data_IF_220949244685
#
_entry.id   IF_220949244685
#
_cell.length_a   1.000
_cell.length_b   1.000
_cell.length_c   1.000
_cell.angle_alpha   90.00
_cell.angle_beta   90.00
_cell.angle_gamma   90.00
#
_symmetry.space_group_name_H-M   'P 1'
#
loop_
_entity.id
_entity.type
_entity.pdbx_description
1 polymer ?
#
# COMPACT_ATOMS: atom_id res chain seq x y z
N UNK A 1 9.55 -5.65 16.78
CA UNK A 1 8.32 -5.65 16.29
C UNK A 1 8.79 -4.69 15.14
N UNK A 2 8.32 -4.81 13.84
CA UNK A 2 8.76 -4.03 12.82
C UNK A 2 6.92 -3.30 12.27
N UNK A 3 7.16 -1.86 11.84
CA UNK A 3 6.38 -1.62 11.29
C UNK A 3 6.73 -0.69 9.80
N UNK A 4 5.83 -0.81 9.33
CA UNK A 4 6.17 -0.44 7.53
C UNK A 4 5.03 0.43 7.16
N UNK A 5 5.17 1.37 7.06
CA UNK A 5 4.09 2.59 6.41
C UNK A 5 4.12 2.56 4.80
N UNK A 6 3.07 2.54 4.21
CA UNK A 6 3.36 2.66 2.12
C UNK A 6 2.28 3.79 2.13
N UNK A 7 2.52 4.52 0.79
CA UNK A 7 1.37 5.46 0.46
C UNK A 7 2.35 5.42 -1.64
N UNK A 8 0.94 4.71 -1.37
CA UNK A 8 0.95 4.60 -3.23
C UNK A 8 0.87 5.57 -3.86
N UNK A 9 1.58 6.51 -5.06
CA UNK A 9 1.30 7.25 -5.74
C UNK A 9 1.58 7.44 -7.22
N UNK A 10 0.41 7.96 -7.71
CA UNK A 10 0.21 7.59 -9.02
C UNK A 10 0.41 8.84 -10.08
N UNK A 11 1.37 9.02 -10.55
CA UNK A 11 1.94 9.32 -12.22
C UNK A 11 1.53 9.40 -13.36
N UNK A 12 0.50 9.64 -13.73
CA UNK A 12 -0.04 9.69 -15.20
C UNK A 12 -0.27 10.89 -16.04
N UNK A 13 1.08 11.31 -15.88
CA UNK A 13 1.99 12.40 -16.79
C UNK A 13 2.75 12.29 -17.82
N UNK A 14 2.35 10.60 -18.16
CA UNK A 14 3.26 9.71 -19.43
C UNK A 14 1.98 9.59 -20.06
N UNK A 15 1.03 10.11 -19.99
CA UNK A 15 -0.31 10.08 -20.72
C UNK A 15 -0.82 11.73 -21.38
N UNK A 16 0.12 12.37 -20.88
CA UNK A 16 0.05 14.05 -20.83
C UNK A 16 0.78 14.51 -22.27
N UNK A 17 0.50 15.29 -22.81
CA UNK A 17 1.35 16.01 -24.09
C UNK A 17 2.58 16.80 -23.83
N UNK A 18 1.96 18.14 -22.71
CA UNK A 18 2.73 18.75 -21.56
C UNK A 18 3.28 17.93 -20.65
N UNK A 19 3.94 17.40 -20.03
CA UNK A 19 3.87 16.83 -19.54
C UNK A 19 5.27 17.14 -17.75
N UNK A 20 5.44 17.58 -18.83
CA UNK A 20 6.69 18.51 -17.86
C UNK A 20 7.81 17.92 -17.00
N UNK A 21 7.33 16.47 -17.21
CA UNK A 21 8.19 15.57 -16.46
C UNK A 21 9.87 15.83 -16.55
N UNK A 22 10.17 15.83 -15.81
CA UNK A 22 11.89 15.17 -16.01
C UNK A 22 12.67 14.31 -16.19
N UNK A 23 13.23 13.86 -17.19
CA UNK A 23 13.67 12.24 -17.13
C UNK A 23 14.60 11.70 -16.57
N UNK A 24 15.08 12.15 -15.11
CA UNK A 24 16.23 11.87 -14.17
C UNK A 24 14.85 12.04 -13.01
N UNK A 25 15.14 11.18 -11.89
CA UNK A 25 16.01 9.35 -12.42
C UNK A 25 15.23 8.59 -12.82
N UNK A 26 16.14 7.70 -13.90
CA UNK A 26 15.84 6.81 -15.05
C UNK A 26 14.57 5.60 -14.66
N UNK A 27 13.82 5.82 -14.11
CA UNK A 27 12.85 4.11 -13.15
C UNK A 27 12.83 3.83 -14.37
N UNK A 28 12.83 2.14 -14.14
CA UNK A 28 13.44 1.35 -12.87
C UNK A 28 14.61 1.38 -12.73
N UNK A 29 14.91 1.69 -13.52
CA UNK A 29 16.51 1.57 -12.87
C UNK A 29 17.46 2.59 -13.36
N UNK A 30 17.22 3.56 -11.78
CA UNK A 30 17.89 4.48 -12.13
C UNK A 30 19.57 4.64 -11.61
N UNK A 31 20.86 5.51 -12.24
CA UNK A 31 21.62 5.38 -12.00
C UNK A 31 22.11 6.03 -10.43
N UNK A 32 22.99 5.16 -10.23
CA UNK A 32 23.26 5.39 -8.60
C UNK A 32 23.70 6.95 -8.20
N UNK A 33 23.57 7.20 -7.07
CA UNK A 33 24.01 8.43 -6.69
C UNK A 33 22.81 9.75 -7.29
N UNK A 34 22.22 9.52 -7.96
CA UNK A 34 21.43 10.77 -8.79
C UNK A 34 20.42 10.90 -7.48
N UNK A 35 20.22 12.39 -8.16
CA UNK A 35 19.72 12.98 -6.80
C UNK A 35 18.01 13.19 -7.40
N UNK A 36 16.86 13.03 -6.43
CA UNK A 36 15.54 13.96 -7.32
C UNK A 36 15.50 14.81 -6.25
N UNK A 37 15.35 15.98 -6.79
CA UNK A 37 15.00 17.36 -5.95
C UNK A 37 14.17 17.13 -4.63
N UNK A 38 14.62 17.99 -3.79
CA UNK A 38 13.90 17.82 -2.50
C UNK A 38 13.72 16.60 -1.78
N UNK A 39 13.70 15.06 -1.97
CA UNK A 39 14.10 14.03 -1.88
C UNK A 39 14.82 14.21 -1.60
N UNK A 40 16.24 13.12 -2.44
CA UNK A 40 17.22 12.81 -1.81
C UNK A 40 18.32 11.99 -3.06
N UNK A 41 18.68 10.62 -2.49
CA UNK A 41 20.46 10.40 -3.74
C UNK A 41 19.29 9.24 -3.77
N UNK A 42 19.23 7.97 -5.34
CA UNK A 42 18.97 7.31 -5.44
C UNK A 42 20.43 6.17 -4.49
N UNK A 43 19.97 5.05 -4.29
CA UNK A 43 20.64 3.79 -3.65
C UNK A 43 20.05 2.55 -3.65
N UNK A 44 21.05 1.74 -4.48
CA UNK A 44 20.69 0.12 -3.68
C UNK A 44 19.69 -0.73 -2.56
N UNK A 45 19.02 -1.40 -2.77
CA UNK A 45 18.80 -2.51 -1.68
C UNK A 45 19.68 -3.15 -1.10
N UNK A 46 20.30 -3.60 -0.03
CA UNK A 46 21.02 -4.13 0.59
C UNK A 46 20.60 -5.77 0.29
N UNK A 47 19.57 -6.17 1.11
CA UNK A 47 19.07 -7.54 0.50
C UNK A 47 18.65 -7.97 -1.26
N UNK A 48 18.55 -6.84 -1.94
CA UNK A 48 18.46 -6.91 -3.27
C UNK A 48 16.87 -6.81 -3.64
N UNK A 49 16.54 -6.49 -4.58
CA UNK A 49 14.92 -6.03 -5.17
C UNK A 49 14.63 -7.93 -5.24
N UNK A 50 13.16 -7.60 -5.38
CA UNK A 50 12.75 -9.09 -6.10
C UNK A 50 12.91 -9.40 -7.02
N UNK A 51 13.17 -10.77 -7.56
CA UNK A 51 13.02 -10.96 -8.97
C UNK A 51 11.87 -10.92 -9.88
N UNK A 52 10.88 -11.06 -9.39
CA UNK A 52 9.60 -10.69 -9.77
C UNK A 52 9.14 -9.51 -9.91
N UNK A 53 9.88 -8.40 -9.83
CA UNK A 53 9.35 -6.65 -9.86
C UNK A 53 10.89 -5.95 -10.04
N UNK A 54 10.38 -5.12 -11.57
CA UNK A 54 11.54 -4.55 -11.81
C UNK A 54 11.49 -3.43 -11.07
N UNK A 55 12.36 -2.63 -10.42
CA UNK A 55 12.63 -1.33 -9.83
C UNK A 55 12.51 -1.63 -8.47
N UNK A 56 12.64 -2.63 -7.85
CA UNK A 56 12.84 -2.80 -6.40
C UNK A 56 14.10 -2.95 -6.25
N UNK A 57 15.07 -3.24 -6.82
CA UNK A 57 16.68 -3.13 -6.60
C UNK A 57 17.10 -1.93 -5.81
N UNK A 58 16.41 -0.70 -6.77
CA UNK A 58 17.06 0.82 -6.33
C UNK A 58 15.83 1.31 -5.80
N UNK A 59 16.12 2.35 -4.25
CA UNK A 59 15.30 3.66 -4.01
C UNK A 59 16.38 4.50 -4.49
N UNK A 60 15.10 5.58 -3.60
CA UNK A 60 15.44 6.84 -3.24
C UNK A 60 15.60 7.14 -1.96
N UNK A 61 16.45 7.53 -1.15
CA UNK A 61 16.32 7.40 0.10
C UNK A 61 16.00 9.03 0.11
N UNK A 62 14.59 9.40 1.12
CA UNK A 62 13.36 10.01 1.46
C UNK A 62 13.08 10.54 2.68
N UNK A 63 14.53 10.81 3.29
CA UNK A 63 14.67 11.49 4.64
C UNK A 63 14.57 12.83 4.45
N UNK A 64 14.52 13.54 3.09
CA UNK A 64 14.48 15.03 3.46
C UNK A 64 12.99 15.04 2.75
N UNK A 65 12.23 14.10 2.42
CA UNK A 65 10.77 14.49 1.74
C UNK A 65 10.41 14.43 3.22
N UNK A 66 10.50 13.13 3.71
CA UNK A 66 9.55 13.41 5.31
C UNK A 66 10.22 13.59 6.13
N UNK A 67 9.88 14.29 7.05
CA UNK A 67 10.68 14.91 8.50
C UNK A 67 9.57 14.64 9.94
N UNK A 68 10.16 13.91 11.08
CA UNK A 68 9.59 14.28 11.87
C UNK A 68 9.11 14.98 12.77
N UNK A 69 8.54 15.65 13.47
CA UNK A 69 8.23 16.88 14.28
C UNK A 69 8.94 16.31 15.60
N UNK A 70 9.05 15.62 15.90
CA UNK A 70 9.15 15.17 17.71
C UNK A 70 9.52 13.04 17.54
N UNK A 71 10.19 12.87 16.62
CA UNK A 71 9.97 11.04 16.85
C UNK A 71 10.44 10.78 18.20
N UNK A 72 11.96 11.29 18.43
CA UNK A 72 12.89 10.87 19.69
C UNK A 72 11.53 11.10 20.99
N UNK A 73 10.66 12.23 20.77
CA UNK A 73 9.26 12.47 22.37
C UNK A 73 8.45 11.73 21.97
N UNK A 74 7.90 11.02 20.55
CA UNK A 74 6.98 9.22 20.48
C UNK A 74 7.51 8.49 21.22
N UNK A 75 7.63 8.58 22.25
CA UNK A 75 8.26 7.66 23.57
C UNK A 75 6.43 6.79 24.03
N UNK A 76 6.01 5.39 23.31
CA UNK A 76 4.70 5.26 24.05
C UNK A 76 4.98 4.40 25.35
N UNK A 77 4.61 5.07 26.11
CA UNK A 77 4.14 4.88 27.56
C UNK A 77 3.09 3.82 27.61
N UNK A 78 3.85 2.91 28.49
CA UNK A 78 3.02 1.97 29.41
C UNK A 78 2.55 2.17 30.61
N UNK A 79 1.22 1.58 31.09
CA UNK A 79 0.56 2.20 32.58
C UNK A 79 1.19 1.97 33.39
N UNK A 80 2.93 1.22 33.63
CA UNK A 80 3.79 1.32 34.15
C UNK A 80 4.80 1.78 34.37
N UNK A 81 5.04 3.12 33.27
CA UNK A 81 5.81 4.12 33.03
C UNK A 81 6.76 3.64 32.17
N UNK A 82 6.66 2.05 31.50
CA UNK A 82 7.71 2.07 30.93
C UNK A 82 7.43 2.56 29.12
N UNK A 83 8.52 2.64 28.85
CA UNK A 83 8.58 3.35 27.59
C UNK A 83 9.54 2.42 26.43
N UNK A 84 8.49 2.52 25.22
CA UNK A 84 8.86 2.00 24.24
C UNK A 84 9.63 2.93 23.26
N UNK A 85 10.65 2.52 22.82
CA UNK A 85 11.37 3.55 22.10
C UNK A 85 11.26 2.65 20.43
N UNK A 86 11.25 3.75 19.61
CA UNK A 86 11.09 3.95 18.73
C UNK A 86 12.13 4.20 17.21
N UNK A 87 12.64 3.44 16.54
CA UNK A 87 13.64 3.81 15.49
C UNK A 87 13.16 4.04 14.09
N UNK A 88 13.49 4.80 13.55
CA UNK A 88 13.18 5.17 12.03
C UNK A 88 13.86 4.47 11.20
N UNK A 89 13.54 3.15 10.63
CA UNK A 89 14.61 2.15 9.78
C UNK A 89 14.90 2.91 8.68
N UNK A 90 13.75 2.97 7.91
CA UNK A 90 13.83 3.62 6.42
C UNK A 90 12.95 4.60 5.96
N UNK A 91 13.48 5.88 5.27
CA UNK A 91 12.33 6.71 4.46
C UNK A 91 12.86 6.23 3.23
N UNK A 92 11.64 5.82 2.30
CA UNK A 92 12.37 5.18 1.18
C UNK A 92 11.15 5.57 -0.30
N UNK A 93 11.49 5.66 -1.41
CA UNK A 93 11.02 6.33 -2.80
C UNK A 93 11.21 4.98 -3.60
N UNK A 94 10.80 4.64 -4.34
CA UNK A 94 10.67 3.59 -5.89
C UNK A 94 9.44 4.07 -6.76
N UNK A 95 10.16 3.57 -7.95
CA UNK A 95 9.11 3.78 -8.98
C UNK A 95 9.03 2.85 -9.97
N UNK A 96 8.03 2.27 -10.77
CA UNK A 96 8.12 1.01 -11.59
C UNK A 96 8.31 1.51 -13.03
N UNK A 97 8.95 2.88 -12.94
CA UNK A 97 8.79 3.64 -14.61
C UNK A 97 7.79 4.28 -15.20
N UNK A 98 6.77 3.69 -14.71
CA UNK A 98 5.66 3.78 -15.52
C UNK A 98 4.56 4.84 -14.38
N UNK A 99 3.60 4.17 -13.95
CA UNK A 99 2.48 4.80 -12.83
C UNK A 99 2.46 5.02 -11.84
N UNK A 100 3.50 4.16 -11.23
CA UNK A 100 3.16 3.55 -9.79
C UNK A 100 4.62 4.23 -9.35
N UNK A 101 4.40 5.02 -8.36
CA UNK A 101 5.31 5.21 -7.39
C UNK A 101 4.91 4.81 -6.12
N UNK A 102 5.88 4.64 -5.12
CA UNK A 102 5.18 3.99 -3.81
C UNK A 102 6.36 4.77 -2.71
N UNK A 103 6.20 5.55 -2.00
CA UNK A 103 6.84 6.09 -0.63
C UNK A 103 6.26 4.75 0.43
N UNK A 104 7.44 4.64 1.01
CA UNK A 104 7.43 2.84 2.12
C UNK A 104 8.47 3.95 3.26
N UNK A 105 8.00 3.32 4.80
CA UNK A 105 8.72 4.34 5.81
C UNK A 105 8.49 3.28 6.47
N UNK A 106 9.98 2.82 7.19
CA UNK A 106 9.77 1.52 7.85
C UNK A 106 9.90 2.16 9.96
N UNK A 107 9.57 1.29 10.45
CA UNK A 107 9.85 1.64 12.09
C UNK A 107 10.27 0.21 12.73
N UNK A 108 11.39 0.47 13.52
CA UNK A 108 11.68 -0.52 14.92
C UNK A 108 11.22 -0.59 15.91
N UNK A 109 11.53 -1.54 16.79
CA UNK A 109 10.81 -1.11 18.17
C UNK A 109 11.38 -2.70 18.91
N UNK A 110 11.83 -2.57 20.56
CA UNK A 110 11.24 -3.70 21.11
C UNK A 110 10.62 -4.01 21.50
N UNK A 111 9.27 -3.83 21.01
CA UNK A 111 7.96 -4.28 21.38
C UNK A 111 8.09 -5.81 22.39
N UNK A 112 8.36 -6.76 22.04
CA UNK A 112 8.97 -7.83 22.62
C UNK A 112 9.14 -8.08 24.01
N UNK A 113 10.10 -6.94 24.76
CA UNK A 113 10.26 -7.10 25.63
C UNK A 113 9.56 -6.07 26.54
N UNK A 114 8.26 -6.02 26.42
CA UNK A 114 6.79 -5.63 27.10
C UNK A 114 5.90 -6.31 27.29
N UNK A 115 5.81 -7.40 26.71
CA UNK A 115 4.50 -8.21 26.67
C UNK A 115 3.94 -8.55 28.12
N UNK A 116 4.31 -8.84 29.23
CA UNK A 116 3.80 -8.41 30.50
C UNK A 116 2.73 -7.12 31.15
N UNK A 117 3.54 -5.90 30.40
CA UNK A 117 3.04 -4.48 30.20
C UNK A 117 1.63 -4.57 29.35
N UNK A 118 1.66 -5.27 28.05
CA UNK A 118 1.00 -5.59 26.93
C UNK A 118 -0.14 -5.63 27.67
N UNK A 119 -0.19 -7.22 27.80
CA UNK A 119 -1.08 -8.29 28.30
C UNK A 119 -2.36 -8.08 29.07
N UNK A 120 -1.82 -7.16 30.44
CA UNK A 120 -2.69 -6.59 31.09
C UNK A 120 -3.49 -5.01 30.68
N UNK A 121 -3.18 -5.35 29.63
CA UNK A 121 -4.43 -4.38 28.89
C UNK A 121 -5.02 -4.37 27.21
N UNK A 122 -6.28 -5.23 27.28
CA UNK A 122 -6.52 -5.81 26.07
C UNK A 122 -6.55 -4.50 24.84
N UNK A 123 -6.64 -3.67 24.88
CA UNK A 123 -7.01 -2.16 24.03
C UNK A 123 -5.60 -1.81 23.73
N UNK A 124 -3.91 -2.48 23.66
CA UNK A 124 -2.73 -1.63 24.15
C UNK A 124 -2.50 -1.44 22.62
N UNK A 125 -2.42 -2.62 22.14
CA UNK A 125 -1.97 -3.52 20.12
C UNK A 125 -3.05 -2.21 19.89
N UNK A 126 -4.35 -2.09 20.00
CA UNK A 126 -5.22 -0.78 18.86
C UNK A 126 -4.45 0.35 18.99
N UNK A 127 -4.42 0.73 20.22
CA UNK A 127 -3.67 2.10 20.84
C UNK A 127 -2.42 2.45 20.36
N UNK A 128 -2.13 1.45 20.10
CA UNK A 128 -0.14 1.31 19.85
C UNK A 128 -0.33 1.67 18.61
N UNK A 129 -0.92 1.26 17.50
CA UNK A 129 -1.16 1.52 15.90
C UNK A 129 -2.05 2.51 15.62
N UNK A 130 -2.56 3.06 16.67
CA UNK A 130 -3.25 4.23 16.37
C UNK A 130 -1.80 5.65 16.86
N UNK A 131 -1.34 5.57 18.09
CA UNK A 131 0.15 6.34 18.12
C UNK A 131 1.08 6.26 17.05
N UNK A 132 1.23 4.85 16.45
CA UNK A 132 2.32 5.24 14.74
C UNK A 132 1.19 5.59 13.60
N UNK A 133 0.07 5.64 13.66
CA UNK A 133 -0.98 6.42 12.63
C UNK A 133 -0.44 7.77 12.74
N UNK A 134 -0.93 8.60 14.09
CA UNK A 134 -0.52 10.00 14.48
C UNK A 134 0.74 10.31 14.55
N UNK A 135 1.34 10.04 13.86
CA UNK A 135 2.68 10.83 14.04
C UNK A 135 3.07 11.79 13.20
N UNK A 136 3.74 13.02 13.59
CA UNK A 136 3.69 14.32 12.99
C UNK A 136 5.13 14.33 12.55
N UNK A 137 4.70 14.07 10.94
CA UNK A 137 5.66 14.71 9.76
C UNK A 137 5.05 16.03 9.14
N UNK A 138 6.26 16.29 8.33
CA UNK A 138 6.72 17.64 7.97
C UNK A 138 6.88 17.12 6.62
N UNK A 139 6.08 17.48 5.85
CA UNK A 139 6.81 17.23 4.14
C UNK A 139 7.18 18.46 3.25
N UNK A 140 8.50 18.87 2.34
CA UNK A 140 8.82 19.73 2.63
C UNK A 140 8.78 20.33 1.22
N UNK A 141 7.70 21.14 0.77
CA UNK A 141 7.56 21.68 -0.58
C UNK A 141 8.76 22.11 -1.21
N UNK A 142 9.11 22.02 -2.42
CA UNK A 142 9.82 23.10 -3.25
C UNK A 142 10.03 24.39 -3.32
N UNK A 143 8.26 24.45 -3.07
CA UNK A 143 7.76 26.27 -3.46
C UNK A 143 8.45 26.90 -2.03
N UNK A 144 8.85 26.32 -1.24
CA UNK A 144 9.17 26.99 0.29
C UNK A 144 8.20 26.51 1.11
N UNK A 145 7.08 25.76 0.67
CA UNK A 145 6.10 25.78 1.85
C UNK A 145 6.37 24.42 2.72
N UNK A 146 5.58 24.20 3.93
CA UNK A 146 6.07 22.72 4.57
C UNK A 146 4.40 22.37 4.74
N UNK A 147 3.79 21.48 4.51
CA UNK A 147 3.08 20.45 4.58
C UNK A 147 2.99 20.00 6.12
N UNK A 148 2.24 20.30 6.84
CA UNK A 148 2.16 19.44 7.92
C UNK A 148 1.04 18.50 8.15
N UNK A 149 1.32 17.29 8.62
CA UNK A 149 0.25 15.49 8.41
C UNK A 149 0.39 15.05 9.40
N UNK A 150 -0.04 13.97 9.78
CA UNK A 150 0.44 12.66 10.30
C UNK A 150 0.97 11.84 9.10
N UNK A 151 0.90 10.92 9.53
CA UNK A 151 1.92 9.59 8.63
C UNK A 151 0.84 8.64 7.77
N UNK A 152 -0.42 8.52 8.56
CA UNK A 152 -1.40 7.99 7.82
C UNK A 152 -2.10 9.02 6.89
N UNK A 153 -1.66 10.13 6.86
CA UNK A 153 -2.55 10.91 5.83
C UNK A 153 -1.50 11.95 4.87
N UNK A 154 -0.48 11.74 4.94
CA UNK A 154 0.70 12.23 4.12
C UNK A 154 0.57 12.26 3.11
N UNK A 155 -0.03 11.26 2.59
CA UNK A 155 -0.23 10.80 0.88
C UNK A 155 -0.23 11.86 0.03
N UNK A 156 -1.21 12.89 0.20
CA UNK A 156 -1.51 13.92 -0.44
C UNK A 156 0.03 14.93 -1.12
N UNK A 157 0.39 15.28 0.33
CA UNK A 157 1.46 16.23 0.36
C UNK A 157 2.77 15.41 -0.43
N UNK A 158 2.52 13.70 -0.16
CA UNK A 158 3.81 13.56 -0.54
C UNK A 158 3.70 13.29 -2.60
N UNK A 159 2.51 13.27 -3.06
CA UNK A 159 2.03 13.14 -4.38
C UNK A 159 2.66 14.65 -5.04
N UNK A 160 2.15 15.49 -4.27
CA UNK A 160 2.73 16.99 -4.42
C UNK A 160 3.92 17.47 -4.55
N UNK A 161 5.04 16.94 -3.58
CA UNK A 161 6.19 16.62 -3.28
C UNK A 161 6.71 15.76 -4.86
N UNK A 162 6.10 14.92 -5.26
CA UNK A 162 6.67 14.18 -6.16
C UNK A 162 6.76 14.77 -7.57
N UNK A 163 5.09 15.51 -7.57
CA UNK A 163 5.30 16.38 -8.71
C UNK A 163 5.89 17.21 -8.95
N UNK A 164 6.13 18.19 -7.62
CA UNK A 164 7.42 19.60 -8.24
C UNK A 164 8.79 19.04 -8.03
N UNK A 165 9.10 17.18 -7.48
CA UNK A 165 9.85 17.27 -7.49
C UNK A 165 10.82 16.96 -8.62
N UNK A 166 9.76 16.39 -9.61
CA UNK A 166 9.99 15.60 -11.42
C UNK A 166 9.47 16.67 -12.27
N UNK A 167 9.30 17.49 -11.88
CA UNK A 167 8.57 18.78 -13.25
C UNK A 167 9.68 19.76 -13.07
N UNK A 168 10.27 20.27 -14.35
CA UNK A 168 11.01 21.48 -14.68
C UNK A 168 10.27 22.16 -13.67
N UNK A 169 11.86 23.11 -13.75
CA UNK A 169 11.10 24.52 -12.57
C UNK A 169 10.74 25.59 -13.64
N UNK A 170 11.21 25.77 -14.94
CA UNK A 170 10.00 26.67 -15.31
C UNK A 170 8.74 26.14 -15.77
N UNK A 171 8.18 25.07 -15.82
CA UNK A 171 7.14 25.10 -15.85
C UNK A 171 6.22 24.78 -14.53
N UNK A 172 7.34 25.04 -13.47
CA UNK A 172 6.73 25.27 -11.71
C UNK A 172 6.26 26.65 -11.24
N UNK A 173 7.23 27.44 -11.99
CA UNK A 173 6.97 29.13 -11.71
C UNK A 173 6.06 29.73 -12.84
N UNK A 174 5.61 28.98 -13.98
CA UNK A 174 4.93 29.23 -14.95
C UNK A 174 3.45 28.86 -14.68
N UNK A 175 3.50 28.31 -14.11
CA UNK A 175 1.69 27.87 -13.27
C UNK A 175 1.42 26.25 -14.26
N UNK A 176 2.18 25.81 -15.21
CA UNK A 176 2.08 24.94 -16.29
C UNK A 176 1.75 23.51 -15.66
N UNK A 177 1.21 23.17 -14.24
CA UNK A 177 0.83 22.34 -14.01
C UNK A 177 -0.13 21.71 -13.45
N UNK A 178 -0.65 20.53 -13.76
CA UNK A 178 -2.22 20.07 -13.00
C UNK A 178 -2.26 19.43 -11.75
N UNK A 179 -2.99 19.75 -10.29
CA UNK A 179 -2.93 18.64 -9.40
C UNK A 179 -3.37 17.08 -9.62
N UNK A 180 -3.66 17.15 -10.14
CA UNK A 180 -4.51 15.53 -11.23
C UNK A 180 -3.42 14.75 -11.77
N UNK A 181 -2.11 15.23 -12.24
CA UNK A 181 -1.49 14.54 -12.59
C UNK A 181 -0.77 13.76 -12.11
N UNK A 182 -0.39 14.21 -10.63
CA UNK A 182 -0.43 13.14 -9.59
C UNK A 182 -1.02 12.95 -8.66
N UNK A 183 -1.32 11.56 -8.18
CA UNK A 183 -1.98 11.61 -7.00
C UNK A 183 -1.88 10.89 -5.75
N UNK A 184 -2.31 10.49 -4.96
CA UNK A 184 -1.99 9.32 -3.98
C UNK A 184 -3.50 8.40 -3.81
N UNK A 185 -3.01 7.34 -3.32
CA UNK A 185 -3.46 6.21 -3.67
C UNK A 185 -4.11 6.09 -1.67
N UNK A 186 -4.64 5.22 -1.39
CA UNK A 186 -4.69 4.78 0.28
C UNK A 186 -3.63 3.88 0.69
N UNK A 187 -2.74 4.44 1.99
CA UNK A 187 -1.93 4.10 2.71
C UNK A 187 -2.04 2.66 2.82
N UNK A 188 -1.05 1.57 3.12
CA UNK A 188 -1.18 0.69 4.09
C UNK A 188 -0.41 0.68 4.78
N UNK A 189 -0.53 -0.35 6.08
CA UNK A 189 0.65 -0.76 7.43
C UNK A 189 0.85 -2.19 7.46
N UNK A 190 1.99 -2.50 7.69
CA UNK A 190 2.10 -3.87 7.72
C UNK A 190 3.04 -3.53 8.99
N UNK A 191 2.86 -4.96 9.86
CA UNK A 191 3.01 -5.12 11.12
C UNK A 191 3.58 -6.08 11.62
N UNK A 192 5.07 -6.64 11.53
CA UNK A 192 5.57 -7.80 12.26
C UNK A 192 5.92 -8.07 13.79
N UNK A 193 5.66 -8.87 14.46
CA UNK A 193 6.39 -8.62 15.45
C UNK A 193 5.82 -10.54 16.28
N UNK A 194 7.38 -10.48 16.92
CA UNK A 194 7.33 -12.11 17.57
C UNK A 194 6.53 -12.26 18.57
N UNK A 195 5.66 -13.46 18.86
CA UNK A 195 5.07 -13.71 20.25
C UNK A 195 5.05 -14.90 20.46
N UNK A 196 6.32 -15.48 20.63
CA UNK A 196 6.66 -16.93 21.06
C UNK A 196 6.05 -17.81 22.15
N UNK A 197 5.66 -16.43 22.77
CA UNK A 197 4.60 -17.44 24.53
C UNK A 197 2.76 -17.23 23.88
N UNK A 198 2.24 -16.57 22.95
CA UNK A 198 1.40 -16.20 22.38
C UNK A 198 0.12 -15.43 22.91
N UNK A 199 1.55 -14.91 24.21
CA UNK A 199 0.87 -14.00 24.84
C UNK A 199 0.39 -12.11 24.60
N UNK A 200 0.11 -11.58 23.18
CA UNK A 200 -0.28 -10.43 22.48
C UNK A 200 -1.70 -10.86 22.42
N UNK A 201 -2.62 -9.91 23.16
CA UNK A 201 -3.97 -9.40 22.46
C UNK A 201 -4.14 -8.95 21.42
N UNK A 202 -4.16 -9.46 19.97
CA UNK A 202 -4.82 -8.29 18.90
C UNK A 202 -6.08 -7.80 19.12
N UNK A 203 -5.85 -6.74 18.13
CA UNK A 203 -7.48 -5.97 18.41
C UNK A 203 -8.47 -6.52 18.21
N UNK A 204 -10.12 -6.47 18.64
CA UNK A 204 -10.92 -7.30 18.76
C UNK A 204 -11.79 -7.59 17.21
N UNK A 205 -11.37 -6.47 16.17
CA UNK A 205 -12.22 -6.67 15.12
C UNK A 205 -10.60 -7.32 13.88
N UNK A 206 -9.40 -7.86 14.60
CA UNK A 206 -8.87 -8.52 13.68
C UNK A 206 -8.92 -9.58 13.06
N UNK A 207 -8.58 -9.82 12.41
CA UNK A 207 -9.52 -11.23 11.35
C UNK A 207 -8.14 -11.90 11.12
N UNK A 208 -8.14 -12.94 11.29
CA UNK A 208 -7.33 -14.28 11.27
C UNK A 208 -7.66 -14.51 9.58
N UNK A 209 -6.93 -14.34 8.94
CA UNK A 209 -6.50 -14.76 7.36
C UNK A 209 -5.86 -16.34 6.89
N UNK A 210 -4.49 -16.09 7.35
CA UNK A 210 -4.59 -17.77 7.39
C UNK A 210 -3.21 -17.98 7.94
N UNK A 211 -3.17 -19.35 8.40
CA UNK A 211 -1.82 -19.71 8.77
C UNK A 211 -1.20 -20.50 8.09
N UNK A 212 -0.04 -20.39 8.46
CA UNK A 212 1.08 -21.00 7.82
C UNK A 212 1.85 -21.57 8.88
N UNK A 213 1.82 -22.82 9.53
CA UNK A 213 2.01 -23.26 10.69
C UNK A 213 3.56 -23.78 10.10
N UNK A 214 4.11 -24.46 8.85
CA UNK A 214 5.46 -24.85 8.72
C UNK A 214 6.41 -23.58 8.67
N UNK A 215 6.12 -22.24 8.17
CA UNK A 215 6.53 -20.80 8.34
C UNK A 215 6.50 -20.52 9.95
N UNK A 216 5.51 -21.15 10.72
CA UNK A 216 5.12 -20.50 12.44
C UNK A 216 4.72 -19.04 11.96
N UNK A 217 4.30 -18.75 11.62
CA UNK A 217 3.07 -17.43 11.62
C UNK A 217 1.72 -17.52 11.06
N UNK A 218 1.05 -16.19 11.66
CA UNK A 218 -0.31 -16.45 11.22
C UNK A 218 -0.38 -14.28 11.05
N UNK A 219 -1.30 -14.64 9.28
CA UNK A 219 -1.15 -13.84 8.88
C UNK A 219 -3.10 -12.99 9.53
N UNK A 220 -3.29 -11.94 10.14
CA UNK A 220 -4.00 -11.51 10.29
C UNK A 220 -4.31 -9.89 9.43
N UNK A 221 -5.63 -9.76 9.12
CA UNK A 221 -6.28 -8.31 8.46
C UNK A 221 -7.03 -7.46 9.41
N UNK A 222 -6.49 -6.05 9.53
CA UNK A 222 -7.50 -4.93 10.38
C UNK A 222 -7.60 -4.23 10.13
N UNK A 223 -8.54 -3.60 9.53
CA UNK A 223 -9.48 -2.15 9.83
C UNK A 223 -9.20 -1.37 10.81
N UNK A 224 -8.42 -0.35 10.76
CA UNK A 224 -8.30 0.60 11.95
C UNK A 224 -8.87 2.07 11.67
N UNK A 225 -10.06 2.27 12.38
CA UNK A 225 -10.83 3.20 12.24
C UNK A 225 -9.76 5.03 13.00
N UNK A 226 -9.14 5.76 12.44
CA UNK A 226 -8.57 6.71 13.00
C UNK A 226 -9.60 7.61 13.34
N UNK A 227 -8.83 8.72 14.43
CA UNK A 227 -9.99 9.84 15.26
C UNK A 227 -10.56 10.78 14.37
N UNK A 228 -10.38 11.03 12.35
CA UNK A 228 -10.71 11.74 12.29
C UNK A 228 -11.95 10.94 11.21
N UNK A 229 -12.37 9.87 11.81
CA UNK A 229 -13.23 8.83 10.47
C UNK A 229 -12.41 8.08 9.80
N UNK A 230 -11.19 8.14 9.29
CA UNK A 230 -10.54 7.52 7.71
C UNK A 230 -10.71 6.38 9.00
N UNK A 231 -10.78 5.50 7.98
CA UNK A 231 -10.37 3.59 7.94
C UNK A 231 -8.23 3.70 7.19
N UNK A 232 -7.49 3.15 8.18
CA UNK A 232 -6.21 2.40 7.49
C UNK A 232 -6.36 0.64 7.67
N UNK A 233 -5.37 0.65 6.26
CA UNK A 233 -5.88 -0.76 5.94
C UNK A 233 -4.54 -1.54 6.70
N UNK A 234 -4.30 -2.57 7.42
CA UNK A 234 -3.31 -3.13 8.26
C UNK A 234 -3.39 -4.65 8.24
N UNK A 235 -1.95 -4.97 7.83
CA UNK A 235 -1.53 -6.29 7.61
C UNK A 235 -1.09 -6.77 8.96
N UNK A 236 -0.82 -7.65 10.01
CA UNK A 236 -0.49 -8.03 11.17
C UNK A 236 0.20 -9.59 10.85
N UNK A 237 1.35 -9.53 10.30
CA UNK A 237 2.20 -11.44 10.56
C UNK A 237 2.38 -10.99 11.65
N UNK A 238 2.14 -12.25 12.86
CA UNK A 238 2.51 -12.71 13.85
C UNK A 238 3.06 -13.88 13.99
N UNK A 239 4.41 -13.61 13.98
CA UNK A 239 5.74 -14.81 14.50
C UNK A 239 5.05 -15.67 15.41
N UNK A 240 4.97 -16.91 15.62
CA UNK A 240 4.56 -17.55 16.92
C UNK A 240 6.00 -18.32 17.16
N UNK A 241 7.11 -18.15 16.54
CA UNK A 241 8.37 -19.22 17.18
C UNK A 241 9.77 -17.85 16.37
N UNK A 242 10.13 -16.88 17.27
CA UNK A 242 10.99 -16.34 16.84
C UNK A 242 12.72 -16.78 16.23
N UNK A 243 12.62 -17.99 17.06
CA UNK A 243 14.08 -18.70 16.20
C UNK A 243 14.19 -19.46 14.74
N UNK A 244 12.89 -20.05 14.38
CA UNK A 244 12.73 -21.11 13.47
C UNK A 244 12.15 -20.66 12.92
N UNK A 245 11.09 -19.23 12.61
CA UNK A 245 10.42 -18.85 11.43
C UNK A 245 10.94 -18.69 10.25
N UNK A 246 10.62 -18.79 8.75
CA UNK A 246 10.87 -18.87 7.52
C UNK A 246 11.02 -16.83 7.53
N UNK A 247 11.82 -16.38 7.48
CA UNK A 247 12.30 -15.21 7.22
C UNK A 247 12.44 -14.79 5.98
N UNK A 248 12.38 -15.63 5.44
CA UNK A 248 12.26 -15.23 3.74
C UNK A 248 10.91 -15.28 2.88
N UNK A 249 10.31 -16.34 3.49
CA UNK A 249 8.54 -16.27 3.19
C UNK A 249 8.38 -14.99 4.10
N UNK A 250 8.10 -14.85 5.18
CA UNK A 250 7.99 -13.42 5.85
C UNK A 250 8.26 -12.17 5.04
N UNK A 251 9.21 -11.97 4.87
CA UNK A 251 9.87 -11.00 3.68
C UNK A 251 9.17 -10.84 2.16
N UNK A 252 8.78 -12.18 1.90
CA UNK A 252 8.18 -12.24 0.72
C UNK A 252 6.62 -11.72 0.42
N UNK A 253 6.26 -12.29 1.48
CA UNK A 253 4.78 -12.27 2.38
C UNK A 253 4.30 -10.00 2.35
N UNK A 254 5.02 -10.20 3.05
CA UNK A 254 5.61 -8.68 3.44
C UNK A 254 5.52 -7.60 2.14
N UNK A 255 6.43 -7.92 1.15
CA UNK A 255 6.67 -7.90 -0.42
C UNK A 255 5.20 -7.34 -1.56
N UNK A 256 4.90 -8.72 -0.68
CA UNK A 256 3.68 -9.55 -1.81
C UNK A 256 2.50 -8.05 -1.72
N UNK A 257 2.24 -8.46 -0.02
CA UNK A 257 1.06 -7.78 0.40
C UNK A 257 1.56 -6.18 0.21
N UNK A 258 2.24 -5.46 0.54
CA UNK A 258 2.69 -3.90 -0.20
C UNK A 258 2.21 -3.89 -1.72
N UNK A 259 2.96 -5.35 -2.64
CA UNK A 259 2.59 -4.96 -4.04
C UNK A 259 1.38 -4.86 -4.38
N UNK A 260 0.37 -5.81 -3.94
CA UNK A 260 -0.84 -5.48 -4.42
C UNK A 260 -1.79 -4.15 -3.93
N UNK A 261 -1.72 -3.76 -2.72
CA UNK A 261 -2.26 -2.45 -2.60
C UNK A 261 -1.90 -1.36 -3.61
N UNK A 262 -0.56 -1.52 -3.86
CA UNK A 262 -0.06 -0.41 -4.82
C UNK A 262 -0.84 -0.70 -6.09
N UNK A 263 -0.49 -2.00 -6.74
CA UNK A 263 -1.20 -2.25 -7.79
C UNK A 263 -2.65 -2.02 -7.96
N UNK A 264 -3.25 -2.01 -7.12
CA UNK A 264 -4.80 -2.22 -6.64
C UNK A 264 -5.25 -0.85 -6.55
N UNK A 265 -4.37 0.21 -5.87
CA UNK A 265 -4.36 1.49 -6.02
C UNK A 265 -3.91 1.99 -7.21
N UNK A 266 -3.55 1.76 -7.79
CA UNK A 266 -3.01 2.33 -9.16
C UNK A 266 -4.22 2.10 -9.87
N UNK A 267 -4.71 0.96 -10.44
CA UNK A 267 -5.44 0.68 -11.33
C UNK A 267 -7.04 1.57 -10.58
N UNK A 268 -7.51 1.22 -9.66
CA UNK A 268 -8.37 2.25 -8.42
C UNK A 268 -8.16 3.56 -9.03
N UNK A 269 -7.27 4.60 -9.21
CA UNK A 269 -6.74 5.78 -9.39
C UNK A 269 -7.18 5.98 -11.10
N UNK A 270 -6.32 5.11 -11.79
CA UNK A 270 -6.11 5.26 -13.35
C UNK A 270 -7.61 5.27 -13.58
N UNK A 271 -8.20 4.24 -13.53
CA UNK A 271 -10.18 4.50 -13.51
C UNK A 271 -10.42 5.47 -13.26
N UNK A 272 -10.76 6.03 -12.10
CA UNK A 272 -11.42 7.16 -11.83
C UNK A 272 -10.81 8.39 -12.40
N UNK A 273 -9.40 8.58 -13.05
CA UNK A 273 -9.15 9.60 -14.00
C UNK A 273 -9.55 9.49 -15.11
N UNK A 274 -9.39 8.49 -15.79
CA UNK A 274 -10.29 8.07 -17.18
C UNK A 274 -11.45 8.60 -16.91
N UNK A 275 -12.76 8.45 -16.09
CA UNK A 275 -13.78 8.57 -15.77
C UNK A 275 -13.35 10.20 -16.39
N UNK A 276 -12.95 10.92 -15.35
CA UNK A 276 -12.81 12.25 -15.63
C UNK A 276 -12.17 13.00 -16.17
N UNK A 277 -11.27 12.49 -16.95
CA UNK A 277 -10.33 13.00 -18.27
C UNK A 277 -10.07 12.23 -19.09
N UNK A 278 -11.70 11.57 -19.72
CA UNK A 278 -11.02 10.41 -20.77
C UNK A 278 -10.67 11.48 -21.95
N UNK A 279 -10.84 12.83 -22.51
CA UNK A 279 -10.72 13.40 -23.77
C UNK A 279 -9.34 13.63 -23.88
N UNK A 280 -8.86 13.23 -22.75
CA UNK A 280 -7.39 13.84 -22.26
C UNK A 280 -6.07 12.77 -22.27
N UNK A 281 -7.08 12.04 -21.78
CA UNK A 281 -6.17 10.30 -21.44
C UNK A 281 -6.13 9.39 -22.40
N UNK A 282 -7.33 9.30 -23.15
CA UNK A 282 -7.58 8.22 -24.17
C UNK A 282 -8.25 8.73 -25.69
N UNK A 283 -7.45 10.18 -25.83
CA UNK A 283 -7.56 11.09 -27.16
C UNK A 283 -6.70 10.60 -28.10
N UNK A 284 -6.04 9.45 -28.18
CA UNK A 284 -5.04 9.38 -28.96
C UNK A 284 -4.56 7.15 -29.23
N UNK A 285 -4.62 6.52 -30.32
CA UNK A 285 -4.53 5.11 -30.03
C UNK A 285 -3.32 4.63 -29.25
N UNK A 286 -1.95 5.86 -29.20
CA UNK A 286 -1.10 5.50 -28.32
C UNK A 286 -1.36 5.32 -26.66
N UNK A 287 -2.06 6.45 -26.61
CA UNK A 287 -2.55 6.73 -25.19
C UNK A 287 -3.29 5.36 -24.58
N UNK A 288 -4.19 5.14 -25.38
CA UNK A 288 -5.19 3.89 -25.38
C UNK A 288 -4.14 2.99 -24.91
N UNK A 289 -3.66 2.38 -26.37
CA UNK A 289 -2.38 1.43 -26.02
C UNK A 289 -1.79 1.18 -24.55
N UNK A 290 -0.84 2.31 -24.28
CA UNK A 290 0.03 2.50 -23.37
C UNK A 290 -1.09 2.14 -22.12
N UNK A 291 -2.00 2.74 -21.75
CA UNK A 291 -3.08 2.25 -20.55
C UNK A 291 -3.60 0.58 -20.34
N UNK A 292 -3.61 0.79 -21.74
CA UNK A 292 -4.42 -1.21 -22.41
C UNK A 292 -3.19 -2.31 -21.83
N UNK A 293 -1.81 -1.82 -22.19
CA UNK A 293 -0.75 -2.81 -21.81
C UNK A 293 -0.47 -2.79 -20.20
N UNK A 294 -0.73 -1.42 -19.84
CA UNK A 294 -0.15 -1.28 -18.13
C UNK A 294 -1.27 -2.17 -17.44
N UNK A 295 -2.78 -1.47 -17.75
CA UNK A 295 -3.76 -2.54 -17.03
C UNK A 295 -3.66 -3.68 -16.86
N UNK A 296 -3.35 -4.65 -18.48
CA UNK A 296 -3.15 -5.55 -18.65
C UNK A 296 -2.48 -6.52 -17.86
N UNK A 297 -0.99 -5.98 -18.05
CA UNK A 297 0.04 -6.41 -17.09
C UNK A 297 -0.09 -6.10 -15.31
N UNK A 298 -0.86 -4.92 -15.25
CA UNK A 298 -1.09 -5.47 -13.59
C UNK A 298 -2.09 -6.27 -13.34
N UNK A 299 -3.45 -6.35 -14.05
CA UNK A 299 -4.52 -7.26 -13.86
C UNK A 299 -3.91 -8.55 -14.07
N UNK A 300 -3.32 -9.06 -15.10
CA UNK A 300 -2.88 -10.75 -15.39
C UNK A 300 -1.61 -11.09 -14.24
N UNK A 301 -0.81 -9.94 -13.57
CA UNK A 301 -0.04 -10.39 -12.28
C UNK A 301 -1.11 -10.25 -11.36
N UNK A 302 -2.05 -9.55 -10.77
CA UNK A 302 -3.22 -9.56 -9.98
C UNK A 302 -3.71 -10.88 -9.56
N UNK A 303 -3.94 -11.36 -10.81
CA UNK A 303 -5.00 -12.71 -10.71
C UNK A 303 -4.01 -13.76 -11.06
N UNK A 304 -2.62 -13.76 -11.17
CA UNK A 304 -1.58 -14.94 -10.54
C UNK A 304 -2.11 -15.71 -10.06
N UNK A 305 -2.38 -17.16 -9.85
CA UNK A 305 -2.62 -18.31 -8.93
C UNK A 305 -1.63 -17.79 -7.78
N UNK A 306 -0.28 -18.01 -7.80
CA UNK A 306 1.36 -17.97 -7.28
C UNK A 306 1.81 -16.99 -7.62
N UNK A 307 2.38 -16.11 -6.22
CA UNK A 307 3.62 -15.01 -6.41
C UNK A 307 4.52 -15.73 -4.78
N UNK A 308 6.00 -15.13 -5.22
CA UNK A 308 7.30 -16.09 -4.57
C UNK A 308 7.01 -17.09 -3.98
N UNK A 309 6.12 -18.42 -4.48
CA UNK A 309 5.78 -19.32 -3.65
C UNK A 309 4.44 -19.27 -2.64
N UNK A 310 4.13 -18.18 -2.94
CA UNK A 310 2.42 -18.35 -2.35
C UNK A 310 1.68 -17.99 -2.70
N UNK A 311 0.31 -18.91 -2.59
CA UNK A 311 -0.60 -18.94 -3.29
C UNK A 311 -1.73 -17.77 -3.10
N UNK A 312 -1.60 -16.85 -3.90
CA UNK A 312 -2.15 -15.52 -4.16
C UNK A 312 -3.84 -15.86 -4.58
N UNK A 313 -4.58 -16.49 -4.03
CA UNK A 313 -5.83 -16.86 -4.45
C UNK A 313 -6.47 -16.04 -3.21
N UNK A 314 -5.59 -16.55 -1.95
CA UNK A 314 -6.05 -16.70 -0.43
C UNK A 314 -6.06 -14.85 -0.46
N UNK A 315 -4.19 -14.20 -0.62
CA UNK A 315 -3.90 -12.90 -0.41
C UNK A 315 -5.01 -11.96 -1.47
N UNK A 316 -5.65 -12.32 -2.40
CA UNK A 316 -6.02 -11.70 -3.33
C UNK A 316 -7.52 -11.36 -3.16
N UNK A 317 -8.49 -12.05 -2.90
CA UNK A 317 -9.70 -12.68 -2.16
C UNK A 317 -9.59 -11.84 -1.21
N UNK A 318 -8.80 -12.08 -0.11
CA UNK A 318 -8.84 -11.12 1.09
C UNK A 318 -8.41 -9.65 1.27
N UNK A 319 -7.83 -9.30 0.09
CA UNK A 319 -7.24 -8.36 -0.33
C UNK A 319 -8.37 -7.48 -0.72
N UNK A 320 -9.49 -8.17 -1.79
CA UNK A 320 -10.47 -7.65 -2.15
C UNK A 320 -11.66 -7.32 -1.23
N UNK A 321 -11.75 -8.84 -0.38
CA UNK A 321 -12.84 -9.07 0.56
C UNK A 321 -12.86 -8.33 1.74
N UNK A 322 -11.66 -7.24 2.24
CA UNK A 322 -11.23 -6.79 3.14
C UNK A 322 -11.96 -5.23 2.57
N UNK A 323 -12.60 -4.72 1.20
CA UNK A 323 -13.03 -3.19 0.83
C UNK A 323 -13.97 -3.25 1.21
N UNK A 324 -15.25 -3.98 1.40
CA UNK A 324 -16.52 -3.33 1.67
C UNK A 324 -16.72 -3.12 0.17
N UNK A 325 -16.86 -3.96 -0.71
CA UNK A 325 -17.44 -4.00 -1.83
C UNK A 325 -17.61 -3.08 -2.76
N UNK A 326 -16.85 -2.52 -4.02
CA UNK A 326 -17.40 -1.89 -4.69
C UNK A 326 -19.03 -1.80 -5.15
N UNK A 327 -19.95 -1.07 -4.63
CA UNK A 327 -21.44 -1.31 -4.88
C UNK A 327 -21.61 -1.74 -6.50
N UNK A 328 -22.50 -2.04 -6.55
CA UNK A 328 -22.77 -2.91 -8.14
C UNK A 328 -22.73 -1.47 -8.79
N UNK A 329 -23.34 -0.62 -8.68
CA UNK A 329 -23.65 0.79 -9.61
C UNK A 329 -21.62 1.28 -9.94
N UNK A 330 -20.90 1.11 -8.94
CA UNK A 330 -19.37 1.54 -9.20
C UNK A 330 -18.73 0.53 -9.94
N UNK A 331 -18.91 -0.67 -9.96
CA UNK A 331 -18.46 -1.20 -11.00
C UNK A 331 -18.72 -1.40 -12.45
N UNK A 332 -20.45 -1.24 -12.08
CA UNK A 332 -20.78 -0.55 -13.88
C UNK A 332 -19.94 0.49 -14.17
N UNK A 333 -19.80 1.73 -13.27
CA UNK A 333 -19.16 3.26 -13.62
C UNK A 333 -17.63 2.81 -14.10
N UNK A 334 -16.86 1.99 -13.45
CA UNK A 334 -15.65 1.66 -13.89
C UNK A 334 -15.60 0.52 -15.23
N UNK A 335 -16.44 -0.29 -15.53
CA UNK A 335 -16.80 -1.34 -17.35
C UNK A 335 -16.69 -0.30 -18.08
N UNK A 336 -17.70 0.95 -17.49
CA UNK A 336 -17.94 1.70 -18.44
C UNK A 336 -16.63 2.32 -18.73
N UNK A 337 -15.55 3.38 -18.12
CA UNK A 337 -15.18 4.16 -18.00
C UNK A 337 -13.79 3.16 -18.64
N UNK A 338 -13.74 2.00 -18.89
CA UNK A 338 -12.58 1.85 -19.92
C UNK A 338 -13.10 1.07 -20.83
N UNK A 339 -14.43 1.39 -21.45
CA UNK A 339 -14.86 0.68 -23.19
C UNK A 339 -13.64 1.78 -23.99
N UNK A 340 -13.47 2.88 -23.95
CA UNK A 340 -12.72 3.32 -24.76
C UNK A 340 -11.16 3.24 -24.91
N UNK A 341 -10.68 1.90 -24.30
CA UNK A 341 -9.48 1.44 -24.50
C UNK A 341 -9.92 -0.23 -25.39
N UNK A 342 -11.11 -0.58 -25.26
CA UNK A 342 -11.44 -1.54 -26.61
C UNK A 342 -10.81 -2.86 -26.26
N UNK A 343 -10.47 -3.02 -24.65
CA UNK A 343 -9.31 -4.37 -24.52
C UNK A 343 -10.10 -5.05 -23.90
N UNK A 344 -10.76 -6.54 -24.26
CA UNK A 344 -11.49 -7.22 -23.70
C UNK A 344 -11.30 -8.03 -22.43
N UNK A 345 -9.82 -8.31 -22.60
CA UNK A 345 -9.18 -8.94 -21.70
C UNK A 345 -9.22 -8.25 -20.33
N UNK A 346 -8.55 -6.58 -20.60
CA UNK A 346 -8.54 -6.14 -19.37
C UNK A 346 -10.04 -5.69 -18.97
N UNK A 347 -11.21 -5.52 -20.04
CA UNK A 347 -12.74 -5.52 -18.79
C UNK A 347 -12.91 -6.55 -18.46
N UNK A 348 -12.20 -7.72 -18.87
CA UNK A 348 -12.72 -9.14 -18.42
C UNK A 348 -11.98 -9.63 -16.90
N UNK A 349 -10.56 -8.94 -16.78
CA UNK A 349 -9.55 -8.89 -15.76
C UNK A 349 -10.43 -8.06 -14.63
N UNK A 350 -10.73 -6.91 -14.77
CA UNK A 350 -10.94 -5.92 -14.23
C UNK A 350 -12.44 -6.38 -13.35
N UNK A 351 -13.46 -6.62 -13.91
CA UNK A 351 -14.38 -7.41 -14.17
C UNK A 351 -14.17 -8.84 -12.96
N UNK A 352 -13.34 -9.47 -13.19
CA UNK A 352 -13.15 -10.97 -12.22
C UNK A 352 -12.58 -10.02 -11.11
N UNK A 353 -11.44 -9.23 -10.78
CA UNK A 353 -10.97 -8.31 -9.41
C UNK A 353 -11.60 -7.76 -8.99
N UNK A 354 -12.95 -7.14 -9.46
CA UNK A 354 -13.82 -6.42 -8.32
C UNK A 354 -15.18 -7.38 -8.46
N UNK A 355 -15.85 -8.22 -9.38
CA UNK A 355 -17.07 -9.12 -8.79
C UNK A 355 -15.82 -10.17 -7.37
N UNK A 356 -15.01 -10.71 -7.56
CA UNK A 356 -14.46 -11.48 -6.64
C UNK A 356 -14.34 -10.52 -4.92
N UNK A 357 -14.78 -9.67 -5.15
CA UNK A 357 -14.75 -8.42 -4.35
C UNK A 357 -16.10 -9.30 -3.45
N UNK A 358 -17.37 -9.33 -4.70
CA UNK A 358 -18.81 -9.60 -4.00
C UNK A 358 -18.75 -10.79 -2.89
N UNK A 359 -18.80 -10.87 -1.84
CA UNK A 359 -19.11 -11.49 -0.87
C UNK A 359 -20.67 -11.80 -0.96
N UNK A 360 -21.49 -12.42 -1.76
CA UNK A 360 -23.01 -12.85 -1.55
C UNK A 360 -23.37 -13.47 -0.20
N UNK A 361 -23.86 -12.70 0.87
CA UNK A 361 -24.31 -12.96 2.38
C UNK A 361 -25.50 -13.59 2.29
N UNK A 362 -25.25 -14.90 2.08
CA UNK A 362 -26.60 -15.88 2.27
C UNK A 362 -26.07 -16.21 4.09
N UNK A 363 -27.37 -15.75 4.41
CA UNK A 363 -27.77 -15.78 5.84
C UNK A 363 -26.66 -15.02 7.08
N UNK A 364 -27.42 -13.98 7.97
CA UNK A 364 -26.64 -13.73 8.71
C UNK A 364 -26.18 -13.97 10.20
N UNK A 365 -25.34 -15.33 10.06
CA UNK A 365 -24.69 -15.71 11.10
C UNK A 365 -23.06 -15.70 11.02
N UNK A 366 -22.48 -16.49 12.05
CA UNK A 366 -21.31 -16.33 11.96
C UNK A 366 -20.02 -17.33 11.09
N UNK A 367 -19.20 -16.69 10.31
CA UNK A 367 -18.90 -17.12 9.43
C UNK A 367 -18.14 -19.02 9.81
N UNK A 368 -18.35 -19.97 9.20
CA UNK A 368 -17.52 -21.13 9.07
C UNK A 368 -17.03 -21.53 7.76
N UNK A 369 -17.50 -21.35 6.73
CA UNK A 369 -16.65 -21.46 5.67
C UNK A 369 -16.87 -20.70 4.42
N UNK A 370 -15.84 -20.08 3.97
CA UNK A 370 -16.03 -19.56 2.69
C UNK A 370 -15.04 -20.46 1.41
N UNK A 371 -16.18 -20.66 0.28
CA UNK A 371 -15.87 -21.05 -0.57
C UNK A 371 -15.63 -20.36 -1.76
N UNK A 372 -15.05 -20.09 -2.68
CA UNK A 372 -14.36 -19.93 -3.95
C UNK A 372 -14.99 -20.63 -5.32
N UNK A 373 -16.72 -20.68 -5.44
CA UNK A 373 -16.36 -20.85 -6.77
C UNK A 373 -15.64 -20.93 -8.33
N UNK A 374 -15.79 -21.59 -9.21
CA UNK A 374 -14.75 -21.59 -10.70
C UNK A 374 -15.34 -20.35 -11.00
N UNK A 375 -16.23 -19.71 -10.76
CA UNK A 375 -16.52 -18.39 -10.98
C UNK A 375 -15.81 -17.02 -10.14
N UNK A 376 -15.39 -17.51 -9.75
CA UNK A 376 -15.10 -16.46 -8.61
C UNK A 376 -15.95 -15.66 -7.64
N UNK A 377 -16.81 -16.34 -7.22
CA UNK A 377 -17.90 -15.80 -6.42
C UNK A 377 -17.67 -16.67 -5.33
N UNK A 378 -18.10 -15.99 -4.14
CA UNK A 378 -17.40 -16.54 -2.38
C UNK A 378 -18.79 -16.56 -1.91
N UNK A 379 -18.79 -17.91 -1.43
CA UNK A 379 -19.71 -18.55 -0.89
C UNK A 379 -19.56 -18.54 0.67
N UNK A 380 -20.40 -17.93 2.09
CA UNK A 380 -20.32 -17.83 2.93
C UNK A 380 -21.53 -19.08 3.61
N UNK A 381 -20.95 -20.00 4.08
CA UNK A 381 -21.87 -20.43 4.97
C UNK A 381 -21.97 -20.30 6.09
N UNK A 382 -22.86 -19.49 6.51
CA UNK A 382 -23.40 -19.51 7.89
C UNK A 382 -24.64 -20.40 8.33
N UNK A 383 -23.94 -20.81 9.59
CA UNK A 383 -24.98 -21.62 10.83
C UNK A 383 -26.69 -20.51 10.54
N UNK A 384 -27.48 -20.87 9.71
CA UNK A 384 -29.06 -21.13 10.57
C UNK A 384 -29.46 -21.68 12.16
N UNK A 385 -29.20 -20.88 13.16
CA UNK A 385 -29.73 -21.48 14.01
C UNK A 385 -31.38 -21.90 13.81
#
# INVERSE_FOLDING_TARGET
MFIEFQHPIIDIRCLVEESHKIPVPNWPIPEDKKMLKGIGITKRRQNGGSVYWSGEQKYCQAEKAIRFQDLDKYRIRFKNNAILSTDCEFRRINSDGNFLVKYEIGFSNSFENYFLAISENKDYFHKLLLDYCSINVIINNLLGTKAFSTISNCGKALSELYLYSTTRHQALINGQIESWWVSCGEPLCIVEYSDNENNSQLPKHAKLIKKYDNQKIELYHYWLQLPNNDNIRIWIIKILDSYYYDREFVRNLRLNLLRINAEKETLRKIINLIQKFNETLTNTDDKKKKLSNYLENITSKILKTERYEIEQKDLLSIALISEDIALPGELESYLEAIKPLENKYVNKNISTIMNGGVVINVSGGNVEKIDVTEKGNIINYGNND
#
